data_IF_725232689159
#
_entry.id   IF_725232689159
#
_cell.length_a   1.000
_cell.length_b   1.000
_cell.length_c   1.000
_cell.angle_alpha   90.00
_cell.angle_beta   90.00
_cell.angle_gamma   90.00
#
_symmetry.space_group_name_H-M   'P 1'
#
loop_
_entity.id
_entity.type
_entity.pdbx_description
1 polymer ?
#
# COMPACT_ATOMS: atom_id res chain seq x y z
N UNK A 1 21.83 0.36 9.84
CA UNK A 1 21.77 0.77 8.76
C UNK A 1 19.93 1.50 8.43
N UNK A 2 20.04 2.29 7.90
CA UNK A 2 19.10 3.76 7.81
C UNK A 2 18.30 2.66 6.55
N UNK A 3 16.53 2.26 6.07
CA UNK A 3 15.49 1.73 5.55
C UNK A 3 15.52 2.86 4.69
N UNK A 4 16.39 2.39 3.50
CA UNK A 4 16.70 3.93 2.46
C UNK A 4 14.60 3.33 1.57
N UNK A 5 13.95 2.87 1.94
CA UNK A 5 12.34 2.71 1.41
C UNK A 5 11.32 2.46 2.33
N UNK A 6 10.92 3.34 3.45
CA UNK A 6 10.17 2.72 4.22
C UNK A 6 8.58 2.23 3.68
N UNK A 7 8.47 2.81 2.23
CA UNK A 7 7.20 2.37 2.22
C UNK A 7 7.66 0.92 1.80
N UNK A 8 8.24 0.28 0.81
CA UNK A 8 8.79 -0.93 0.41
C UNK A 8 8.92 -2.14 1.91
N UNK A 9 9.48 -0.99 2.87
CA UNK A 9 9.71 -1.67 4.07
C UNK A 9 8.48 -2.20 5.15
N UNK A 10 7.07 -1.44 4.84
CA UNK A 10 6.05 -1.53 5.41
C UNK A 10 5.43 -2.92 4.44
N UNK A 11 5.66 -2.48 3.06
CA UNK A 11 5.13 -3.57 1.78
C UNK A 11 5.62 -5.27 2.73
N UNK A 12 6.78 -5.02 2.75
CA UNK A 12 7.56 -6.40 3.10
C UNK A 12 6.87 -6.73 4.31
N UNK A 13 6.92 -5.92 5.38
CA UNK A 13 5.76 -6.30 6.69
C UNK A 13 4.98 -7.39 6.36
N UNK A 14 4.03 -6.47 5.90
CA UNK A 14 2.58 -7.20 5.31
C UNK A 14 2.99 -8.47 4.53
N UNK A 15 3.49 -8.76 4.14
CA UNK A 15 4.12 -9.98 3.23
C UNK A 15 4.23 -10.64 4.39
N UNK A 16 5.39 -10.70 5.07
CA UNK A 16 5.83 -11.38 6.12
C UNK A 16 5.20 -11.80 7.23
N UNK A 17 4.33 -10.76 7.52
CA UNK A 17 3.01 -10.81 8.36
C UNK A 17 2.46 -12.03 8.19
N UNK A 18 1.53 -12.27 6.44
CA UNK A 18 0.53 -13.09 6.19
C UNK A 18 1.67 -14.38 5.57
N UNK A 19 2.30 -14.41 5.41
CA UNK A 19 3.11 -15.76 5.02
C UNK A 19 3.06 -16.34 6.69
N UNK A 20 3.47 -15.89 7.54
CA UNK A 20 3.21 -16.50 9.17
C UNK A 20 2.33 -16.65 9.56
N UNK A 21 0.83 -16.58 8.86
CA UNK A 21 -0.60 -16.03 9.65
C UNK A 21 -0.81 -15.22 10.46
N UNK A 22 -0.08 -13.84 10.78
CA UNK A 22 -0.12 -13.03 11.71
C UNK A 22 -1.73 -12.64 11.66
N UNK A 23 -2.61 -12.10 12.47
CA UNK A 23 -3.47 -11.42 12.36
C UNK A 23 -2.99 -9.77 12.20
N UNK A 24 -2.02 -9.28 12.55
CA UNK A 24 -1.63 -7.54 12.75
C UNK A 24 -0.01 -7.90 12.50
N UNK A 25 -0.02 -6.43 11.49
CA UNK A 25 1.80 -6.14 11.84
C UNK A 25 1.65 -4.90 11.82
N UNK A 26 3.04 -4.55 12.50
CA UNK A 26 3.81 -3.46 12.87
C UNK A 26 4.53 -2.24 11.68
N UNK A 27 4.43 -0.99 11.83
CA UNK A 27 5.21 -0.40 10.69
C UNK A 27 5.11 0.84 11.25
N UNK A 28 6.66 1.30 10.95
CA UNK A 28 6.53 2.90 11.45
C UNK A 28 5.36 4.19 10.89
N UNK A 29 5.22 5.12 11.17
CA UNK A 29 3.90 5.88 11.12
C UNK A 29 4.39 6.89 10.17
N UNK A 30 3.68 6.84 9.05
CA UNK A 30 4.12 8.08 8.24
C UNK A 30 2.61 8.43 7.38
N UNK A 31 2.66 9.51 6.91
CA UNK A 31 1.38 10.51 6.30
C UNK A 31 1.79 9.42 4.96
N UNK A 32 2.43 8.88 4.76
CA UNK A 32 2.47 8.79 2.84
C UNK A 32 1.97 6.98 3.43
N UNK A 33 2.43 6.52 4.31
CA UNK A 33 2.20 4.76 4.43
C UNK A 33 1.05 4.73 4.85
N UNK A 34 0.42 5.37 5.79
CA UNK A 34 -0.99 5.69 6.47
C UNK A 34 -1.83 6.13 4.93
N UNK A 35 -1.93 7.02 4.16
CA UNK A 35 -2.43 7.01 3.09
C UNK A 35 -2.79 5.77 1.63
N UNK A 36 -1.61 5.13 2.21
CA UNK A 36 -1.69 3.45 1.25
C UNK A 36 -2.43 2.37 2.00
N UNK A 37 -2.25 2.30 3.45
CA UNK A 37 -3.15 1.90 4.13
C UNK A 37 -4.82 1.91 3.66
N UNK A 38 -4.85 3.35 3.49
CA UNK A 38 -6.44 3.67 3.35
C UNK A 38 -6.96 3.40 2.51
N UNK A 39 -5.87 3.09 0.80
CA UNK A 39 -6.44 3.14 -0.12
C UNK A 39 -6.35 1.05 -0.13
N UNK A 40 -5.74 0.55 0.28
CA UNK A 40 -5.38 -1.13 0.90
C UNK A 40 -7.27 -1.39 1.42
N UNK A 41 -7.49 -0.50 2.72
CA UNK A 41 -8.15 -0.62 3.14
C UNK A 41 -10.19 -0.62 2.55
N UNK A 42 -9.67 0.41 1.80
CA UNK A 42 -10.99 1.04 1.08
C UNK A 42 -11.33 -0.06 -0.08
N UNK A 43 -10.27 -0.56 -0.61
CA UNK A 43 -10.14 -1.68 -1.73
C UNK A 43 -10.48 -3.27 -1.68
N UNK A 44 -10.44 -3.05 0.05
CA UNK A 44 -11.15 -4.53 0.44
C UNK A 44 -9.37 -5.71 0.78
N UNK A 45 -8.54 -4.94 0.46
CA UNK A 45 -7.51 -5.73 1.19
C UNK A 45 -7.03 -6.04 2.31
N UNK A 46 -6.95 -4.82 3.41
CA UNK A 46 -6.75 -5.33 4.46
C UNK A 46 -7.95 -4.96 5.20
N UNK A 47 -8.60 -5.22 6.70
CA UNK A 47 -9.61 -5.16 7.51
C UNK A 47 -9.25 -3.49 8.23
N UNK A 48 -8.23 -3.24 8.27
CA UNK A 48 -7.94 -1.92 8.66
C UNK A 48 -6.38 -1.37 9.27
N UNK A 49 -6.43 0.11 10.10
CA UNK A 49 -5.29 0.24 10.35
C UNK A 49 -5.30 1.07 11.79
N UNK A 50 -4.63 1.33 12.40
CA UNK A 50 -4.63 2.28 13.38
C UNK A 50 -3.28 3.02 13.69
N UNK A 51 -3.06 4.19 13.89
CA UNK A 51 -1.74 4.73 14.28
C UNK A 51 -1.91 4.09 15.93
N UNK A 52 -0.74 4.27 16.50
CA UNK A 52 -0.14 4.06 18.01
C UNK A 52 0.64 4.70 18.36
N UNK A 53 0.81 5.30 19.22
CA UNK A 53 1.75 6.12 20.05
C UNK A 53 2.67 5.53 20.86
N UNK A 54 3.97 5.20 20.49
CA UNK A 54 4.60 4.20 21.47
C UNK A 54 4.81 4.99 22.83
N UNK A 55 5.60 6.05 22.31
CA UNK A 55 5.94 6.98 23.46
C UNK A 55 6.01 8.43 22.33
N UNK A 56 6.03 9.68 23.07
CA UNK A 56 6.16 11.30 23.15
C UNK A 56 6.70 10.92 21.48
N UNK A 57 5.78 11.76 20.67
CA UNK A 57 7.03 11.80 19.32
C UNK A 57 7.12 10.11 18.60
N UNK A 58 6.97 9.15 19.21
CA UNK A 58 7.12 7.87 18.45
C UNK A 58 5.64 7.23 17.94
N UNK A 59 5.79 7.19 16.64
CA UNK A 59 4.02 6.37 16.68
C UNK A 59 4.35 5.82 15.59
N UNK A 60 3.58 4.45 15.57
CA UNK A 60 3.54 3.34 14.26
C UNK A 60 2.03 2.84 14.22
N UNK A 61 1.93 2.18 13.39
CA UNK A 61 0.70 1.62 12.56
C UNK A 61 0.84 0.92 13.00
N UNK A 62 -0.55 0.12 13.25
CA UNK A 62 -0.88 -1.08 13.41
C UNK A 62 -1.74 -1.71 12.29
N UNK A 63 -1.24 -2.40 11.57
CA UNK A 63 -1.87 -2.95 10.52
C UNK A 63 -2.89 -4.22 10.30
N UNK A 64 -4.28 -4.24 10.57
CA UNK A 64 -4.96 -5.79 10.55
C UNK A 64 -5.28 -5.79 9.71
N UNK A 65 -4.34 -7.43 9.30
CA UNK A 65 -4.66 -7.95 7.93
C UNK A 65 -6.09 -9.13 7.57
N UNK A 66 -6.12 -9.28 6.64
CA UNK A 66 -7.42 -10.13 5.85
C UNK A 66 -7.10 -11.14 5.32
N UNK A 67 -7.80 -12.03 5.54
CA UNK A 67 -7.97 -13.57 5.37
C UNK A 67 -9.58 -13.65 4.99
N UNK A 68 -9.66 -14.66 3.87
CA UNK A 68 -10.51 -15.35 3.32
C UNK A 68 -10.56 -17.17 3.41
N UNK A 69 -11.15 -17.59 4.30
CA UNK A 69 -11.02 -19.38 4.34
C UNK A 69 -9.38 -19.48 4.48
N UNK A 70 -8.90 -18.69 5.54
CA UNK A 70 -7.35 -19.30 5.64
C UNK A 70 -6.31 -18.84 5.10
N UNK A 71 -6.93 -18.25 3.98
CA UNK A 71 -6.01 -17.65 3.19
C UNK A 71 -5.79 -16.14 2.95
N UNK A 72 -4.55 -15.20 3.02
CA UNK A 72 -4.18 -13.95 2.93
C UNK A 72 -5.28 -13.41 1.24
N UNK A 73 -6.21 -12.05 1.82
CA UNK A 73 -6.91 -11.31 0.22
C UNK A 73 -5.68 -10.92 -0.10
N UNK A 74 -4.13 -10.25 0.17
CA UNK A 74 -3.18 -10.17 -0.27
C UNK A 74 -2.86 -11.23 -0.89
N UNK A 75 -2.55 -11.53 -2.68
CA UNK A 75 -1.74 -12.82 -3.24
C UNK A 75 -0.41 -11.80 -3.60
N UNK A 76 -0.07 -11.08 -4.21
CA UNK A 76 0.74 -10.27 -4.53
C UNK A 76 0.59 -8.49 -3.96
N UNK A 77 1.85 -8.04 -3.40
CA UNK A 77 2.22 -7.09 -2.94
C UNK A 77 3.24 -6.32 -3.75
N UNK A 78 3.91 -5.45 -4.34
CA UNK A 78 4.85 -5.22 -5.01
C UNK A 78 5.57 -3.86 -5.18
N UNK A 79 6.04 -3.57 -4.69
CA UNK A 79 6.73 -1.74 -4.76
C UNK A 79 7.28 -1.61 -6.05
N UNK A 80 6.88 -0.53 -6.41
CA UNK A 80 7.03 0.11 -8.26
C UNK A 80 8.23 0.99 -8.15
N UNK A 81 7.58 2.15 -7.39
CA UNK A 81 8.54 3.08 -7.40
C UNK A 81 9.53 3.15 -6.29
N UNK A 82 10.92 3.43 -6.72
CA UNK A 82 11.89 3.22 -5.57
C UNK A 82 12.42 4.70 -5.00
N UNK A 83 13.19 4.62 -4.02
CA UNK A 83 13.89 5.82 -3.96
C UNK A 83 14.94 5.60 -5.00
N UNK A 84 15.79 4.42 -5.50
CA UNK A 84 16.38 5.00 -6.55
C UNK A 84 16.44 4.31 -8.28
N UNK A 85 14.78 4.68 -8.36
CA UNK A 85 14.21 4.14 -9.17
C UNK A 85 12.61 5.25 -9.60
N UNK A 86 12.56 6.10 -9.71
CA UNK A 86 10.93 6.77 -9.34
C UNK A 86 10.28 6.55 -10.85
N UNK A 87 9.36 5.64 -10.91
CA UNK A 87 8.08 5.28 -12.11
C UNK A 87 7.14 6.34 -11.87
N UNK A 88 6.53 7.07 -12.67
CA UNK A 88 5.51 7.67 -13.40
C UNK A 88 4.21 6.98 -14.41
N UNK A 89 2.98 7.50 -14.46
CA UNK A 89 2.71 6.54 -15.62
C UNK A 89 1.57 7.85 -15.80
N UNK A 90 1.23 8.25 -17.07
CA UNK A 90 0.10 9.02 -17.36
C UNK A 90 -1.13 8.07 -17.26
N UNK A 91 -2.19 8.88 -17.25
CA UNK A 91 -3.55 7.85 -16.59
C UNK A 91 -4.05 6.86 -17.57
N UNK A 92 -3.72 7.73 -19.24
CA UNK A 92 -3.98 6.68 -20.25
C UNK A 92 -3.26 5.58 -20.82
N UNK A 93 -2.13 5.23 -20.31
CA UNK A 93 -0.84 4.15 -20.46
C UNK A 93 -0.64 3.72 -19.33
N UNK A 94 -2.04 3.54 -18.10
CA UNK A 94 -1.46 2.79 -17.10
C UNK A 94 -2.15 1.46 -17.49
N UNK A 95 -1.33 0.22 -17.20
CA UNK A 95 -2.19 -0.84 -17.34
C UNK A 95 -3.07 -1.47 -16.26
N UNK A 96 -4.11 -2.16 -16.28
CA UNK A 96 -4.54 -2.50 -15.35
C UNK A 96 -4.07 -3.85 -14.97
N UNK A 97 -4.04 -4.19 -13.26
CA UNK A 97 -3.59 -5.32 -13.00
C UNK A 97 -4.44 -6.43 -12.98
N UNK A 98 -4.31 -7.59 -13.62
CA UNK A 98 -4.60 -8.50 -13.78
C UNK A 98 -5.87 -8.70 -13.95
N UNK A 99 -6.11 -7.87 -15.27
CA UNK A 99 -7.39 -7.43 -16.09
C UNK A 99 -8.31 -6.88 -15.15
N UNK A 100 -8.26 -6.10 -14.03
CA UNK A 100 -8.96 -5.36 -13.04
C UNK A 100 -9.08 -5.74 -11.53
N UNK A 101 -9.01 -7.12 -11.73
CA UNK A 101 -9.09 -7.54 -10.32
C UNK A 101 -7.88 -6.89 -8.69
N UNK A 102 -6.75 -6.59 -9.71
CA UNK A 102 -6.05 -6.40 -8.38
C UNK A 102 -5.97 -4.60 -9.23
N UNK A 103 -4.85 -3.70 -8.18
CA UNK A 103 -4.97 -2.23 -8.11
C UNK A 103 -3.57 -2.42 -8.19
N UNK A 104 -3.23 -0.88 -9.01
CA UNK A 104 -2.07 -0.08 -8.62
C UNK A 104 -2.67 0.92 -7.63
N UNK A 105 -1.13 1.35 -6.80
CA UNK A 105 -1.67 2.43 -5.95
C UNK A 105 -0.92 3.40 -6.10
N UNK A 106 -1.19 5.09 -6.43
CA UNK A 106 -0.62 6.18 -7.03
C UNK A 106 -0.67 7.54 -6.15
N UNK A 107 0.12 8.26 -6.26
CA UNK A 107 0.37 9.14 -5.46
C UNK A 107 0.48 10.50 -6.76
N UNK A 108 -0.83 11.26 -6.24
CA UNK A 108 -1.14 12.23 -7.55
C UNK A 108 -0.97 13.54 -7.00
N UNK A 109 -1.43 14.75 -8.00
CA UNK A 109 -1.50 15.68 -7.16
C UNK A 109 -2.84 16.22 -6.18
N UNK A 110 -3.76 15.13 -6.66
CA UNK A 110 -5.44 14.59 -6.01
C UNK A 110 -4.51 14.22 -4.58
N UNK A 111 -3.61 13.45 -4.73
CA UNK A 111 -3.54 12.69 -3.05
C UNK A 111 -2.88 11.15 -3.94
N UNK A 112 -3.53 10.68 -2.34
CA UNK A 112 -2.68 8.85 -3.00
C UNK A 112 -4.28 8.13 -3.00
N UNK A 113 -4.18 7.75 -4.22
CA UNK A 113 -5.30 6.92 -4.64
C UNK A 113 -5.09 5.24 -5.45
N UNK A 114 -6.08 4.65 -5.79
CA UNK A 114 -6.05 3.74 -6.86
C UNK A 114 -6.26 4.04 -8.07
N UNK A 115 -5.73 2.93 -8.82
CA UNK A 115 -5.67 3.28 -10.57
C UNK A 115 -7.08 3.69 -10.98
N UNK A 116 -7.91 2.89 -10.52
CA UNK A 116 -9.63 3.08 -10.36
C UNK A 116 -10.04 4.88 -10.18
N UNK A 117 -9.14 5.12 -9.25
CA UNK A 117 -9.61 6.40 -8.49
C UNK A 117 -9.19 7.40 -9.73
N UNK A 118 -7.84 7.31 -9.60
CA UNK A 118 -7.11 7.93 -10.74
C UNK A 118 -8.17 8.11 -12.03
N UNK A 119 -8.27 7.30 -12.46
CA UNK A 119 -8.81 7.17 -13.79
C UNK A 119 -10.18 7.66 -13.96
N UNK A 120 -10.91 7.83 -12.84
CA UNK A 120 -11.68 8.46 -12.48
C UNK A 120 -12.18 10.28 -12.57
N UNK A 121 -10.58 10.03 -12.17
CA UNK A 121 -10.35 11.60 -11.21
C UNK A 121 -9.27 12.17 -12.31
N UNK A 122 -9.15 11.43 -13.88
CA UNK A 122 -8.38 11.95 -14.79
C UNK A 122 -6.70 12.77 -14.50
N UNK A 123 -6.55 11.73 -13.50
CA UNK A 123 -4.69 12.15 -12.75
C UNK A 123 -3.89 11.34 -12.91
N UNK A 124 -2.69 11.67 -13.53
CA UNK A 124 -1.57 10.38 -13.56
C UNK A 124 -0.63 10.65 -12.33
N UNK A 125 0.43 9.94 -12.02
CA UNK A 125 1.38 10.46 -11.04
C UNK A 125 2.24 9.32 -10.65
N UNK A 126 2.81 9.20 -9.63
CA UNK A 126 3.57 8.36 -9.24
C UNK A 126 3.30 7.04 -8.87
N UNK A 127 3.41 5.94 -9.63
CA UNK A 127 2.99 4.74 -9.20
C UNK A 127 3.78 3.93 -8.05
N UNK A 128 3.13 4.13 -7.11
CA UNK A 128 3.99 3.46 -5.62
C UNK A 128 3.89 1.89 -5.42
N UNK A 129 3.21 1.16 -5.65
CA UNK A 129 3.21 -0.26 -5.88
C UNK A 129 1.91 -1.00 -6.45
N UNK A 130 2.06 -2.24 -6.44
CA UNK A 130 0.63 -3.13 -7.36
C UNK A 130 0.19 -3.91 -6.19
N UNK A 131 -0.89 -4.61 -6.51
CA UNK A 131 -1.66 -5.40 -4.77
C UNK A 131 -2.42 -5.67 -6.20
N UNK A 132 -2.23 -7.27 -6.05
CA UNK A 132 -3.20 -8.30 -6.20
C UNK A 132 -3.57 -9.30 -5.22
#
# INVERSE_FOLDING_TARGET
>A
MAVSDPLGDMLTRIRNAQRARHTTCMAPASKLRANVLDVLRREGFIRGFQAQELRPGVAQLRIELKYNEGEPVIKEITRVSKPGRRVYSKIKEMPRVYAGLGISILSTPRGVMSDAEARAANVGGEVLCRVF
#
